data_IF_270047110748
#
_entry.id   IF_270047110748
#
_cell.length_a   1.000
_cell.length_b   1.000
_cell.length_c   1.000
_cell.angle_alpha   90.00
_cell.angle_beta   90.00
_cell.angle_gamma   90.00
#
_symmetry.space_group_name_H-M   'P 1'
#
loop_
_entity.id
_entity.type
_entity.pdbx_description
1 polymer ?
#
# COMPACT_ATOMS: atom_id res chain seq x y z
N UNK A 1 -35.82 8.52 44.44
CA UNK A 1 -34.73 7.49 44.25
C UNK A 1 -35.34 5.71 44.41
N UNK A 2 -35.02 4.98 43.38
CA UNK A 2 -33.85 4.72 41.91
C UNK A 2 -34.46 4.21 41.38
N UNK A 3 -34.04 4.76 40.25
CA UNK A 3 -34.07 3.88 38.58
C UNK A 3 -33.03 2.91 38.73
N UNK A 4 -33.69 2.12 37.78
CA UNK A 4 -32.67 0.87 37.59
C UNK A 4 -33.14 1.02 35.94
N UNK A 5 -31.99 1.51 35.31
CA UNK A 5 -32.12 0.89 33.87
C UNK A 5 -30.91 -0.17 33.09
N UNK A 6 -31.32 -1.10 32.48
CA UNK A 6 -30.27 -1.92 32.41
C UNK A 6 -28.78 -1.46 31.18
N UNK A 7 -28.06 -1.25 31.40
CA UNK A 7 -26.41 -0.94 30.51
C UNK A 7 -26.52 -2.20 29.40
N UNK A 8 -27.24 -2.21 28.24
CA UNK A 8 -26.94 -3.16 27.19
C UNK A 8 -25.73 -3.01 26.91
N UNK A 9 -24.46 -4.11 26.76
CA UNK A 9 -22.99 -3.83 26.47
C UNK A 9 -23.44 -3.94 24.62
N UNK A 10 -22.79 -2.48 24.48
CA UNK A 10 -22.77 -1.82 23.16
C UNK A 10 -21.25 -1.71 22.81
N UNK A 11 -20.13 -2.03 23.87
CA UNK A 11 -18.86 -2.29 23.38
C UNK A 11 -18.18 -3.01 22.39
N UNK A 12 -18.75 -4.47 22.23
CA UNK A 12 -18.42 -5.89 21.91
C UNK A 12 -18.35 -5.79 19.88
N UNK A 13 -19.56 -5.02 19.86
CA UNK A 13 -19.64 -4.68 18.04
C UNK A 13 -18.96 -3.89 17.52
N UNK A 14 -18.82 -2.70 17.65
CA UNK A 14 -17.59 -1.32 17.63
C UNK A 14 -16.29 -1.80 17.27
N UNK A 15 -16.07 -2.78 18.36
CA UNK A 15 -14.55 -3.37 18.51
C UNK A 15 -14.58 -3.74 17.27
N UNK A 16 -15.10 -5.44 17.17
CA UNK A 16 -15.56 -5.95 15.90
C UNK A 16 -15.51 -5.50 14.84
N UNK A 17 -16.39 -4.16 14.61
CA UNK A 17 -16.15 -3.91 13.32
C UNK A 17 -14.44 -3.21 12.93
N UNK A 18 -13.87 -2.41 13.50
CA UNK A 18 -12.89 -1.64 13.07
C UNK A 18 -11.93 -3.25 12.91
N UNK A 19 -11.72 -4.53 13.22
CA UNK A 19 -10.92 -5.61 12.59
C UNK A 19 -10.92 -5.42 11.27
N UNK A 20 -11.89 -5.43 10.37
CA UNK A 20 -12.05 -6.17 9.20
C UNK A 20 -11.69 -5.17 8.09
N UNK A 21 -11.03 -3.81 8.46
CA UNK A 21 -11.02 -3.06 6.74
C UNK A 21 -9.67 -3.44 6.68
N UNK A 22 -9.53 -4.32 5.56
CA UNK A 22 -8.58 -4.91 4.90
C UNK A 22 -8.97 -4.00 3.73
N UNK A 23 -8.24 -3.62 2.69
CA UNK A 23 -8.54 -2.65 1.37
C UNK A 23 -7.33 -3.79 -0.11
N UNK A 24 -7.74 -3.78 -0.81
CA UNK A 24 -7.05 -4.11 -2.32
C UNK A 24 -6.57 -2.69 -2.57
N UNK A 25 -5.40 -2.91 -2.78
CA UNK A 25 -4.71 -1.91 -3.76
C UNK A 25 -4.10 -2.73 -4.67
N UNK A 26 -4.22 -1.79 -6.04
CA UNK A 26 -3.52 -2.36 -7.06
C UNK A 26 -1.71 -1.68 -7.45
N UNK A 27 -1.56 -1.89 -7.83
CA UNK A 27 0.37 -1.67 -8.00
C UNK A 27 0.47 -1.94 -9.24
N UNK A 28 0.66 -1.21 -10.73
CA UNK A 28 1.56 -1.63 -11.74
C UNK A 28 2.51 -1.00 -11.51
N UNK A 29 3.23 -2.06 -11.30
CA UNK A 29 4.90 -2.14 -11.76
C UNK A 29 5.94 -2.34 -12.84
N UNK A 30 6.31 -0.83 -13.43
CA UNK A 30 7.18 -0.65 -14.51
C UNK A 30 7.48 -1.67 -15.29
N UNK A 31 6.80 -2.22 -16.45
CA UNK A 31 7.25 -3.05 -17.03
C UNK A 31 6.75 -4.44 -17.16
N UNK A 32 6.03 -4.59 -16.36
CA UNK A 32 4.69 -6.00 -15.53
C UNK A 32 3.67 -5.95 -17.29
N UNK A 33 3.39 -7.38 -17.00
CA UNK A 33 2.46 -7.55 -17.87
C UNK A 33 0.82 -7.12 -17.27
N UNK A 34 1.18 -6.46 -15.83
CA UNK A 34 -0.06 -6.25 -15.39
C UNK A 34 0.17 -6.00 -13.84
N UNK A 35 -0.95 -5.41 -12.89
CA UNK A 35 -1.02 -4.85 -11.37
C UNK A 35 -0.40 -6.07 -11.04
N UNK A 36 0.21 -5.77 -9.91
CA UNK A 36 0.30 -6.54 -8.15
C UNK A 36 -1.12 -6.51 -7.35
N UNK A 37 -1.54 -7.76 -6.79
CA UNK A 37 -2.49 -7.22 -5.62
C UNK A 37 -2.12 -7.41 -4.95
N UNK A 38 -2.41 -6.35 -3.48
CA UNK A 38 -1.88 -6.37 -2.24
C UNK A 38 -3.09 -5.71 -1.20
N UNK A 39 -3.27 -7.20 -0.43
CA UNK A 39 -4.23 -6.57 0.68
C UNK A 39 -3.80 -6.31 1.73
N UNK A 40 -3.97 -5.28 1.98
CA UNK A 40 -3.74 -4.38 3.78
C UNK A 40 -4.31 -3.84 4.03
N UNK A 41 -3.90 -2.88 5.35
CA UNK A 41 -4.73 -2.06 6.14
C UNK A 41 -4.66 -0.81 5.89
N UNK A 42 -6.04 -0.05 5.25
CA UNK A 42 -5.46 1.26 4.92
C UNK A 42 -4.80 2.16 5.98
N UNK A 43 -4.32 2.23 7.24
CA UNK A 43 -3.71 2.85 8.12
C UNK A 43 -1.99 3.03 7.96
N UNK A 44 -1.79 1.92 6.89
CA UNK A 44 -0.32 1.44 6.52
C UNK A 44 0.22 2.45 5.45
N UNK A 45 1.39 2.94 5.24
CA UNK A 45 2.04 3.53 4.63
C UNK A 45 2.16 3.21 3.21
N UNK A 46 2.77 4.18 2.57
CA UNK A 46 3.48 4.07 0.92
C UNK A 46 4.26 3.08 1.04
N UNK A 47 5.55 3.13 2.15
CA UNK A 47 6.44 2.65 1.77
C UNK A 47 6.37 0.84 2.43
N UNK A 48 5.52 0.59 3.17
CA UNK A 48 5.13 -0.53 3.33
C UNK A 48 4.42 -0.93 2.81
N UNK A 49 3.39 -0.11 1.23
CA UNK A 49 2.94 -0.78 -0.07
C UNK A 49 4.01 -1.33 -1.14
N UNK A 50 5.06 -0.02 -0.93
CA UNK A 50 5.89 -0.59 -1.97
C UNK A 50 6.90 -2.19 -1.24
N UNK A 51 7.06 -2.48 -0.58
CA UNK A 51 7.69 -3.86 0.45
C UNK A 51 6.77 -4.69 -0.11
N UNK A 52 5.48 -4.57 -0.21
CA UNK A 52 4.23 -5.69 0.50
C UNK A 52 4.12 -5.97 -1.26
N UNK A 53 4.12 -5.10 -2.22
CA UNK A 53 3.86 -4.59 -4.26
C UNK A 53 5.26 -5.20 -4.41
N UNK A 54 6.71 -5.31 -4.01
CA UNK A 54 7.75 -6.00 -4.67
C UNK A 54 7.52 -8.05 -3.59
N UNK A 55 7.05 -7.81 -2.90
CA UNK A 55 7.63 -9.23 -1.93
C UNK A 55 6.08 -9.82 -2.88
N UNK A 56 5.08 -9.51 -2.91
CA UNK A 56 4.31 -10.33 -3.76
C UNK A 56 4.66 -10.36 -5.26
N UNK A 57 5.24 -9.72 -6.37
CA UNK A 57 5.91 -9.71 -7.22
C UNK A 57 6.77 -10.77 -7.38
N UNK A 58 7.75 -10.43 -6.39
CA UNK A 58 8.86 -11.79 -6.40
C UNK A 58 8.45 -13.27 -5.87
N UNK A 59 7.01 -13.73 -5.20
CA UNK A 59 6.61 -14.66 -4.83
C UNK A 59 5.73 -15.15 -6.22
N UNK A 60 5.07 -14.13 -6.60
CA UNK A 60 4.52 -14.82 -8.52
C UNK A 60 5.41 -15.19 -9.34
N UNK A 61 6.87 -14.85 -9.07
CA UNK A 61 8.10 -15.22 -10.08
C UNK A 61 7.78 -13.97 -11.31
N UNK A 62 7.20 -13.18 -11.14
CA UNK A 62 6.44 -12.24 -12.32
C UNK A 62 7.79 -11.74 -13.25
N UNK A 63 7.44 -11.33 -14.69
CA UNK A 63 8.57 -11.05 -15.92
C UNK A 63 8.09 -9.44 -15.95
N UNK A 64 9.37 -8.67 -16.49
CA UNK A 64 10.70 -8.95 -16.36
C UNK A 64 11.17 -9.06 -14.40
N UNK A 65 12.26 -9.38 -14.18
CA UNK A 65 12.72 -9.68 -13.43
C UNK A 65 13.08 -8.30 -12.78
N UNK A 66 13.02 -8.25 -11.22
CA UNK A 66 13.18 -6.65 -10.78
C UNK A 66 14.82 -6.86 -10.63
N UNK A 67 15.46 -5.41 -11.01
CA UNK A 67 16.77 -5.08 -10.80
C UNK A 67 17.07 -5.04 -9.43
N UNK A 68 16.22 -4.94 -8.10
CA UNK A 68 16.83 -5.01 -6.99
C UNK A 68 15.47 -5.49 -6.28
N UNK A 69 15.22 -6.15 -5.04
CA UNK A 69 14.27 -6.31 -4.10
C UNK A 69 14.31 -5.55 -2.61
N UNK A 70 15.09 -4.91 -2.79
CA UNK A 70 15.02 -3.31 -1.34
C UNK A 70 13.79 -2.44 -2.11
N UNK A 71 12.93 -2.14 -1.40
CA UNK A 71 12.18 -1.16 -1.51
C UNK A 71 12.43 0.31 -1.79
N UNK A 72 14.11 0.22 -1.23
CA UNK A 72 14.12 1.49 -1.06
C UNK A 72 14.84 2.44 -2.49
N UNK A 73 15.30 0.95 -3.30
CA UNK A 73 15.07 1.28 -5.04
C UNK A 73 14.04 1.90 -5.67
N UNK A 74 12.76 2.42 -5.23
CA UNK A 74 11.45 2.15 -6.18
C UNK A 74 10.96 3.43 -5.47
N UNK A 75 10.13 3.95 -6.16
CA UNK A 75 9.08 5.15 -6.28
C UNK A 75 8.06 4.54 -6.90
N UNK A 76 7.08 5.06 -5.39
CA UNK A 76 5.70 4.90 -5.90
C UNK A 76 4.93 6.43 -6.01
N UNK A 77 3.95 6.63 -7.35
CA UNK A 77 3.42 7.24 -8.01
C UNK A 77 2.03 6.66 -7.84
N UNK A 78 1.19 7.97 -8.07
CA UNK A 78 -0.53 8.06 -8.48
C UNK A 78 -0.29 7.04 -9.62
N UNK A 79 0.57 7.36 -10.81
CA UNK A 79 0.07 6.74 -12.22
C UNK A 79 1.31 6.99 -12.83
N UNK A 80 1.54 6.44 -14.05
CA UNK A 80 2.71 6.36 -14.70
C UNK A 80 3.21 8.08 -15.59
N UNK A 81 1.99 8.53 -15.59
CA UNK A 81 1.83 9.95 -15.55
C UNK A 81 2.38 11.13 -14.67
N UNK A 82 2.43 10.70 -13.35
CA UNK A 82 2.67 11.78 -12.43
C UNK A 82 4.24 11.77 -12.27
N UNK A 83 5.08 12.90 -12.24
CA UNK A 83 6.91 13.57 -12.30
C UNK A 83 6.74 13.38 -10.65
N UNK A 84 6.08 13.46 -9.95
CA UNK A 84 6.38 13.47 -8.33
C UNK A 84 5.86 12.05 -7.97
N UNK A 85 6.70 11.56 -7.27
CA UNK A 85 6.92 10.20 -6.21
C UNK A 85 5.82 10.67 -4.97
N UNK A 86 5.01 9.89 -4.43
CA UNK A 86 4.77 9.67 -2.84
C UNK A 86 5.69 9.64 -2.08
N UNK A 87 5.71 10.11 -0.56
CA UNK A 87 6.28 9.98 0.53
C UNK A 87 6.02 9.04 1.12
N UNK A 88 7.33 8.14 1.61
CA UNK A 88 7.13 6.70 2.22
C UNK A 88 6.29 7.00 3.36
N UNK A 89 5.94 8.19 4.61
CA UNK A 89 5.39 8.39 5.28
C UNK A 89 3.97 8.11 5.05
N UNK A 90 3.58 8.64 4.10
CA UNK A 90 1.91 9.04 3.64
C UNK A 90 1.45 7.51 3.79
N UNK A 91 0.26 7.77 4.63
CA UNK A 91 -0.48 6.80 5.06
C UNK A 91 -1.85 6.48 3.90
N UNK A 92 -1.86 4.94 3.33
CA UNK A 92 -2.72 4.84 2.18
C UNK A 92 -4.45 5.47 2.05
N UNK A 93 -4.76 5.36 3.51
CA UNK A 93 -6.21 5.98 3.54
C UNK A 93 -6.14 7.83 3.28
N UNK A 94 -5.13 8.43 3.39
CA UNK A 94 -5.64 9.69 3.13
C UNK A 94 -4.53 10.20 1.83
N UNK A 95 -4.21 9.33 0.45
CA UNK A 95 -4.11 9.59 -1.07
C UNK A 95 -5.04 8.94 -1.56
N UNK A 96 -6.21 8.84 -1.24
CA UNK A 96 -7.72 8.67 -1.85
C UNK A 96 -7.81 7.60 -3.14
N UNK A 97 -6.73 7.29 -3.49
CA UNK A 97 -6.24 6.14 -4.55
C UNK A 97 -6.26 4.47 -3.56
N UNK A 98 -6.56 3.39 -4.63
CA UNK A 98 -6.48 2.58 -4.33
C UNK A 98 -5.73 1.87 -5.66
N UNK A 99 -5.08 2.77 -6.40
CA UNK A 99 -4.49 2.16 -7.87
C UNK A 99 -2.65 3.22 -7.48
N UNK A 100 -1.54 2.72 -7.85
CA UNK A 100 -0.29 2.83 -7.39
C UNK A 100 0.23 2.61 -9.34
N UNK A 101 1.33 3.61 -9.15
CA UNK A 101 2.44 2.94 -10.00
C UNK A 101 3.88 3.03 -9.26
N UNK A 102 4.80 1.43 -9.62
CA UNK A 102 5.60 1.54 -9.02
C UNK A 102 7.15 1.31 -10.21
N UNK A 103 7.73 2.53 -9.67
CA UNK A 103 8.99 2.38 -11.02
C UNK A 103 10.10 1.95 -10.21
N UNK A 104 11.39 1.77 -10.66
CA UNK A 104 12.75 2.04 -10.04
C UNK A 104 13.03 3.45 -10.03
N UNK A 105 13.72 3.64 -9.04
CA UNK A 105 14.36 5.29 -8.84
C UNK A 105 15.35 5.34 -10.04
N UNK A 106 15.53 6.41 -10.28
CA UNK A 106 16.55 6.72 -10.69
C UNK A 106 17.37 7.76 -9.96
N UNK A 107 18.27 6.61 -9.86
CA UNK A 107 19.88 7.82 -9.06
C UNK A 107 20.46 8.42 -10.03
N UNK A 108 19.82 9.98 -9.68
CA UNK A 108 20.97 10.80 -10.72
C UNK A 108 22.65 10.74 -10.16
N UNK A 109 22.78 9.74 -9.18
CA UNK A 109 24.10 10.30 -8.73
C UNK A 109 25.04 9.61 -9.09
N UNK A 110 25.08 8.50 -10.39
CA UNK A 110 25.89 7.49 -10.81
C UNK A 110 26.50 7.89 -12.34
N UNK A 111 25.87 9.04 -12.67
CA UNK A 111 27.12 9.59 -14.21
C UNK A 111 27.76 10.43 -14.25
N UNK A 112 29.39 10.53 -13.55
CA UNK A 112 30.07 11.29 -14.53
C UNK A 112 31.26 10.30 -14.91
#
# INVERSE_FOLDING_TARGET
>A
MDSLSPSGSQNGREARRRYLTKALFKVNIQNSLGPVQVVMQPENTAAELTKAAIAVYVKERRRPLLGSVDPGCYDLHYSQFNLESLKPEEKLEDLGSRNFFLCPKFNLENTK
#
